data_IF_654092608102
#
_entry.id   IF_654092608102
#
_cell.length_a   1.000
_cell.length_b   1.000
_cell.length_c   1.000
_cell.angle_alpha   90.00
_cell.angle_beta   90.00
_cell.angle_gamma   90.00
#
_symmetry.space_group_name_H-M   'P 1'
#
loop_
_entity.id
_entity.type
_entity.pdbx_description
1 polymer ?
#
# COMPACT_ATOMS: atom_id res chain seq x y z
N UNK A 1 29.72 15.92 -8.07
CA UNK A 1 29.33 14.52 -8.42
C UNK A 1 28.67 14.87 -10.01
N UNK A 2 28.54 14.28 -10.81
CA UNK A 2 28.06 14.50 -12.28
C UNK A 2 27.72 13.20 -11.99
N UNK A 3 26.54 13.05 -12.91
CA UNK A 3 25.39 12.02 -12.81
C UNK A 3 24.43 12.46 -14.40
N UNK A 4 24.86 10.84 -15.52
CA UNK A 4 23.97 10.52 -16.71
C UNK A 4 22.79 10.04 -16.04
N UNK A 5 21.71 10.33 -16.45
CA UNK A 5 20.36 9.48 -16.40
C UNK A 5 19.60 9.64 -17.57
N UNK A 6 19.16 8.58 -18.24
CA UNK A 6 18.04 8.61 -19.43
C UNK A 6 16.63 8.27 -18.88
N UNK A 7 16.62 7.57 -17.14
CA UNK A 7 15.82 7.49 -16.41
C UNK A 7 14.27 8.79 -16.45
N UNK A 8 12.91 8.68 -16.80
CA UNK A 8 12.09 9.51 -16.90
C UNK A 8 11.79 9.99 -15.25
N UNK A 9 11.64 11.18 -15.19
CA UNK A 9 11.31 11.96 -13.75
C UNK A 9 10.31 11.09 -13.25
N UNK A 10 9.02 10.28 -14.29
CA UNK A 10 8.34 10.19 -13.36
C UNK A 10 8.61 8.39 -12.29
N UNK A 11 9.60 7.93 -12.94
CA UNK A 11 10.07 6.64 -12.72
C UNK A 11 11.11 6.83 -11.95
N UNK A 12 11.55 8.15 -11.32
CA UNK A 12 12.90 7.98 -10.44
C UNK A 12 12.16 7.39 -8.82
N UNK A 13 12.58 6.89 -8.35
CA UNK A 13 13.05 6.35 -6.91
C UNK A 13 14.26 5.83 -6.38
N UNK A 14 14.14 5.52 -5.26
CA UNK A 14 14.80 4.68 -4.16
C UNK A 14 15.48 3.56 -4.75
N UNK A 15 15.03 2.60 -5.69
CA UNK A 15 15.58 1.55 -6.24
C UNK A 15 16.82 1.81 -7.46
N UNK A 16 16.80 2.78 -7.56
CA UNK A 16 17.15 3.09 -9.12
C UNK A 16 17.85 4.08 -8.94
N UNK A 17 17.81 5.66 -7.86
CA UNK A 17 18.37 6.95 -7.37
C UNK A 17 17.76 7.30 -6.29
N UNK A 18 19.48 6.98 -6.10
CA UNK A 18 19.46 7.35 -4.33
C UNK A 18 20.55 7.57 -3.80
N UNK A 19 21.16 8.94 -3.53
CA UNK A 19 22.22 9.71 -3.29
C UNK A 19 21.55 9.99 -1.35
N UNK A 20 21.97 9.26 -0.37
CA UNK A 20 21.25 9.68 0.64
C UNK A 20 22.55 10.18 1.82
N UNK A 21 22.71 11.19 3.09
CA UNK A 21 23.36 11.12 3.85
C UNK A 21 25.33 11.83 3.08
N UNK A 22 24.97 12.61 2.02
CA UNK A 22 26.07 12.84 1.53
C UNK A 22 26.75 13.88 2.08
N UNK A 23 27.98 14.29 2.22
CA UNK A 23 28.88 15.29 2.52
C UNK A 23 29.78 16.05 1.38
N UNK A 24 29.29 17.00 1.48
CA UNK A 24 30.71 18.21 0.16
C UNK A 24 31.12 19.10 1.64
N UNK A 25 32.76 19.31 1.02
CA UNK A 25 33.70 20.17 1.88
C UNK A 25 34.28 21.20 0.38
N UNK A 26 34.38 21.95 0.23
CA UNK A 26 35.09 23.18 -0.26
C UNK A 26 35.38 22.62 -1.75
N UNK A 27 34.05 22.04 -2.27
CA UNK A 27 33.98 21.30 -3.95
C UNK A 27 33.59 22.60 -4.71
N UNK A 28 34.46 22.25 -5.73
CA UNK A 28 33.86 23.71 -6.90
C UNK A 28 34.59 23.23 -7.93
N UNK A 29 33.46 23.13 -9.03
CA UNK A 29 33.41 22.99 -10.78
C UNK A 29 33.98 24.08 -11.11
N UNK A 30 34.82 24.07 -12.00
CA UNK A 30 34.53 24.94 -13.26
C UNK A 30 33.67 25.34 -14.30
N UNK A 31 33.04 24.49 -13.93
CA UNK A 31 31.67 24.83 -14.97
C UNK A 31 30.36 24.98 -14.16
N UNK A 32 29.46 23.89 -14.21
CA UNK A 32 27.88 24.12 -13.21
C UNK A 32 28.11 23.01 -12.06
N UNK A 33 26.98 23.03 -11.01
CA UNK A 33 26.88 22.43 -10.01
C UNK A 33 28.38 21.70 -9.08
N UNK A 34 28.70 22.83 -8.40
CA UNK A 34 29.69 22.25 -7.37
C UNK A 34 29.89 21.11 -6.56
N UNK A 35 28.61 20.88 -6.14
CA UNK A 35 28.43 19.89 -4.99
C UNK A 35 27.74 18.59 -6.33
N UNK A 36 26.80 18.90 -7.09
CA UNK A 36 26.35 17.89 -7.90
C UNK A 36 25.70 18.35 -9.28
N UNK A 37 25.77 17.96 -10.06
CA UNK A 37 25.13 17.96 -11.85
C UNK A 37 24.81 16.93 -12.31
N UNK A 38 23.51 17.36 -12.63
CA UNK A 38 23.00 15.99 -13.29
C UNK A 38 22.46 16.07 -15.09
N UNK A 39 22.59 15.39 -15.55
CA UNK A 39 22.02 15.29 -16.75
C UNK A 39 21.16 14.55 -17.21
N UNK A 40 19.79 14.82 -17.73
CA UNK A 40 18.48 14.17 -17.67
C UNK A 40 17.60 14.89 -18.76
N UNK A 41 16.93 13.69 -18.72
CA UNK A 41 16.03 14.40 -20.22
C UNK A 41 15.39 15.38 -20.06
N UNK A 42 15.04 15.99 -18.70
CA UNK A 42 14.23 16.89 -18.13
C UNK A 42 14.95 17.89 -16.71
N UNK A 43 15.67 18.52 -16.73
CA UNK A 43 16.46 19.03 -15.30
C UNK A 43 14.97 19.58 -14.42
N UNK A 44 13.98 20.39 -14.85
CA UNK A 44 13.01 20.88 -13.53
C UNK A 44 12.41 19.50 -13.27
N UNK A 45 11.99 18.67 -14.31
CA UNK A 45 11.39 17.60 -13.38
C UNK A 45 11.95 16.54 -12.90
N UNK A 46 13.34 16.13 -13.29
CA UNK A 46 14.15 15.73 -12.34
C UNK A 46 14.35 16.19 -10.67
N UNK A 47 14.49 17.42 -11.10
CA UNK A 47 14.37 18.17 -9.99
C UNK A 47 13.14 18.40 -8.70
N UNK A 48 12.16 18.34 -9.42
CA UNK A 48 10.99 17.80 -8.82
C UNK A 48 10.66 16.50 -7.92
N UNK A 49 11.30 15.41 -9.35
CA UNK A 49 10.77 13.83 -8.77
C UNK A 49 12.24 13.50 -7.42
N UNK A 50 13.51 14.37 -7.31
CA UNK A 50 14.75 14.06 -6.18
C UNK A 50 13.89 15.02 -5.19
N UNK A 51 12.94 16.02 -5.28
CA UNK A 51 12.72 16.38 -4.10
C UNK A 51 11.47 16.05 -3.94
N UNK A 52 10.45 15.43 -4.22
CA UNK A 52 8.92 15.11 -4.11
C UNK A 52 9.30 13.78 -3.23
N UNK A 53 10.82 12.72 -3.61
CA UNK A 53 10.61 11.63 -2.91
C UNK A 53 11.83 11.53 -2.21
N UNK A 54 12.68 12.89 -1.70
CA UNK A 54 13.57 12.80 -0.97
C UNK A 54 14.79 12.04 -1.41
N UNK A 55 15.26 11.87 -2.69
CA UNK A 55 16.27 10.73 -3.51
C UNK A 55 17.45 11.73 -3.57
N UNK A 56 17.97 12.73 -2.98
CA UNK A 56 19.25 12.93 -2.57
C UNK A 56 19.17 13.97 -1.30
N UNK A 57 19.84 13.37 -0.66
CA UNK A 57 19.85 14.36 1.19
C UNK A 57 21.20 14.90 1.40
N UNK A 58 21.47 15.81 2.24
CA UNK A 58 23.02 16.27 2.51
C UNK A 58 22.67 16.28 4.04
N UNK A 59 24.02 15.96 4.79
CA UNK A 59 24.46 15.78 6.39
C UNK A 59 24.09 17.40 6.79
N UNK A 60 22.76 17.47 7.36
CA UNK A 60 22.98 18.53 8.73
C UNK A 60 22.25 19.38 7.25
N UNK A 61 21.77 19.36 6.05
CA UNK A 61 20.80 20.53 5.26
C UNK A 61 19.24 20.05 5.65
N UNK A 62 18.51 20.45 5.94
CA UNK A 62 17.37 20.30 5.80
C UNK A 62 16.41 20.60 5.04
N UNK A 63 17.18 22.34 4.65
CA UNK A 63 16.55 23.05 3.43
C UNK A 63 17.05 23.37 2.11
N UNK A 64 17.23 21.93 1.73
CA UNK A 64 18.41 21.66 0.69
C UNK A 64 17.78 22.20 -0.90
N UNK A 65 16.26 21.64 -0.91
CA UNK A 65 15.18 21.97 -1.84
C UNK A 65 15.03 23.13 -2.43
N UNK A 66 14.91 24.02 -0.85
CA UNK A 66 14.21 25.17 -0.85
C UNK A 66 14.78 26.61 -0.80
N UNK A 67 16.28 26.65 -0.49
CA UNK A 67 17.29 27.54 -0.15
C UNK A 67 17.79 28.03 -1.29
N UNK A 68 17.74 29.13 -2.20
CA UNK A 68 18.15 29.71 -3.23
C UNK A 68 19.67 29.66 -3.01
N UNK A 69 20.71 29.34 -2.47
CA UNK A 69 22.22 29.95 -1.77
C UNK A 69 22.80 28.87 -2.67
N UNK A 70 22.10 27.75 -2.86
CA UNK A 70 22.73 26.38 -3.24
C UNK A 70 22.36 25.69 -4.60
N UNK A 71 22.11 26.97 -5.24
CA UNK A 71 21.39 27.01 -7.07
C UNK A 71 22.65 26.48 -7.66
N UNK A 72 23.98 27.40 -7.46
CA UNK A 72 25.01 27.26 -8.04
C UNK A 72 25.66 25.72 -7.78
N UNK A 73 25.59 25.19 -6.77
CA UNK A 73 26.07 24.07 -6.19
C UNK A 73 24.97 23.01 -6.48
N UNK A 74 23.66 22.85 -6.58
CA UNK A 74 23.19 21.50 -7.60
C UNK A 74 22.26 22.25 -8.41
N UNK A 75 22.88 21.51 -9.81
CA UNK A 75 22.53 21.88 -11.07
C UNK A 75 22.48 20.95 -11.78
N UNK A 76 21.36 21.39 -12.62
CA UNK A 76 21.21 19.96 -14.05
C UNK A 76 21.58 20.50 -15.59
N UNK A 77 21.08 20.08 -16.57
CA UNK A 77 21.20 20.51 -18.13
C UNK A 77 20.31 18.89 -18.54
N UNK A 78 19.56 19.68 -19.65
CA UNK A 78 18.52 18.82 -20.21
C UNK A 78 19.68 17.95 -21.23
N UNK A 79 19.40 16.51 -21.21
CA UNK A 79 19.92 15.91 -22.23
C UNK A 79 19.86 16.65 -23.65
N UNK A 80 18.88 17.58 -24.35
CA UNK A 80 19.12 17.97 -25.79
C UNK A 80 19.68 19.26 -25.73
N UNK A 81 20.39 19.60 -24.59
CA UNK A 81 20.75 20.38 -24.77
C UNK A 81 22.73 20.44 -24.52
N UNK A 82 22.57 19.29 -24.25
CA UNK A 82 24.45 19.00 -23.93
C UNK A 82 25.14 18.89 -25.53
N UNK A 83 26.06 19.61 -25.67
CA UNK A 83 27.10 20.18 -26.67
C UNK A 83 28.50 19.34 -26.63
N UNK A 84 28.92 18.38 -25.95
CA UNK A 84 30.62 17.89 -25.93
C UNK A 84 31.21 18.48 -25.15
N UNK A 85 30.61 19.36 -24.14
CA UNK A 85 31.27 20.51 -22.96
C UNK A 85 31.37 21.89 -23.36
N UNK A 86 30.27 22.16 -24.52
CA UNK A 86 30.15 23.18 -25.09
C UNK A 86 29.27 24.13 -24.95
N UNK A 87 28.55 23.35 -24.01
CA UNK A 87 26.97 23.90 -24.05
C UNK A 87 27.34 25.65 -22.87
N UNK A 88 26.42 26.36 -23.22
CA UNK A 88 26.34 27.63 -22.65
C UNK A 88 25.81 27.42 -21.52
N UNK A 89 26.33 28.42 -20.31
CA UNK A 89 26.33 28.50 -18.78
C UNK A 89 24.60 28.22 -18.39
N UNK A 90 24.03 29.03 -19.48
CA UNK A 90 22.99 29.47 -19.05
C UNK A 90 21.73 28.45 -19.24
N UNK A 91 22.19 26.94 -20.16
CA UNK A 91 21.30 26.11 -20.20
C UNK A 91 21.57 24.92 -18.99
N UNK A 92 22.56 25.28 -18.04
CA UNK A 92 22.73 24.83 -16.97
C UNK A 92 21.73 25.15 -15.94
N UNK A 93 20.73 24.65 -15.59
CA UNK A 93 19.64 25.31 -14.63
C UNK A 93 19.86 24.84 -13.22
N UNK A 94 19.70 25.54 -12.47
CA UNK A 94 19.03 25.33 -11.05
C UNK A 94 18.50 23.79 -10.66
N UNK A 95 19.05 22.74 -9.75
CA UNK A 95 18.33 21.42 -10.12
C UNK A 95 16.85 21.52 -9.27
N UNK A 96 16.90 22.20 -8.01
CA UNK A 96 15.53 22.74 -7.04
C UNK A 96 14.89 23.91 -7.67
N UNK A 97 14.57 24.23 -9.02
CA UNK A 97 13.95 25.71 -8.75
C UNK A 97 12.86 25.56 -8.73
N UNK A 98 12.43 24.06 -9.27
CA UNK A 98 10.40 24.17 -8.85
C UNK A 98 10.30 24.33 -7.33
N UNK A 99 10.98 23.33 -6.58
CA UNK A 99 10.98 23.77 -4.91
C UNK A 99 10.90 24.88 -4.69
N UNK A 100 12.19 25.71 -4.73
CA UNK A 100 12.47 27.22 -4.60
C UNK A 100 11.26 27.86 -4.82
N UNK A 101 10.50 27.90 -5.86
CA UNK A 101 9.35 28.31 -6.55
C UNK A 101 7.89 27.77 -5.49
N UNK A 102 7.90 26.80 -5.01
CA UNK A 102 6.90 25.95 -4.22
C UNK A 102 6.07 25.00 -5.01
N UNK A 103 6.87 24.58 -6.25
CA UNK A 103 6.01 24.02 -6.92
C UNK A 103 5.57 22.00 -6.90
N UNK A 104 5.92 21.58 -5.81
CA UNK A 104 6.39 20.13 -5.15
C UNK A 104 4.85 19.58 -4.63
N UNK A 105 4.53 20.68 -3.48
CA UNK A 105 3.36 20.22 -2.93
C UNK A 105 2.72 21.14 -2.91
N UNK A 106 0.96 20.81 -3.37
CA UNK A 106 0.36 21.83 -3.24
C UNK A 106 -1.05 21.85 -2.05
N UNK A 107 -1.48 22.01 -0.81
CA UNK A 107 -2.25 22.15 -0.37
C UNK A 107 -3.74 22.32 -0.30
N UNK A 108 -4.78 22.08 0.15
CA UNK A 108 -5.70 21.64 -0.32
C UNK A 108 -6.90 21.53 1.02
N UNK A 109 -7.93 22.60 1.82
CA UNK A 109 -8.61 22.15 2.76
C UNK A 109 -9.96 21.49 2.99
N UNK A 110 -10.44 20.78 3.48
CA UNK A 110 -11.81 19.93 3.30
C UNK A 110 -12.67 20.32 4.82
N UNK A 111 -13.57 21.04 4.83
CA UNK A 111 -14.66 20.99 5.78
C UNK A 111 -15.71 20.78 5.97
N UNK A 112 -16.91 19.35 5.95
CA UNK A 112 -18.11 19.74 5.58
C UNK A 112 -18.89 20.56 6.55
N UNK A 113 -18.84 20.67 7.29
CA UNK A 113 -19.73 22.17 7.85
C UNK A 113 -19.60 23.35 7.25
N UNK A 114 -20.08 24.41 6.75
CA UNK A 114 -19.79 25.42 6.89
C UNK A 114 -19.47 26.06 5.27
N UNK A 115 -19.08 24.91 4.97
CA UNK A 115 -18.13 25.20 3.66
C UNK A 115 -19.15 24.83 2.30
N UNK A 116 -18.45 25.56 1.28
CA UNK A 116 -18.92 25.16 -0.32
C UNK A 116 -17.81 24.70 -1.08
N UNK A 117 -18.16 24.54 -2.59
CA UNK A 117 -17.74 23.80 -3.30
C UNK A 117 -17.07 25.05 -4.40
N UNK A 118 -17.28 26.37 -4.11
CA UNK A 118 -17.04 27.77 -5.08
C UNK A 118 -16.07 28.48 -4.43
N UNK A 119 -14.84 28.26 -3.72
CA UNK A 119 -13.60 28.58 -3.40
C UNK A 119 -12.11 27.58 -3.38
N UNK A 120 -11.36 28.88 -3.80
CA UNK A 120 -9.83 28.09 -3.78
C UNK A 120 -9.55 26.83 -2.63
N UNK A 121 -10.21 26.31 -2.00
CA UNK A 121 -10.38 25.16 -1.05
C UNK A 121 -8.73 25.66 0.08
N UNK A 122 -8.80 27.06 -0.28
CA UNK A 122 -7.28 27.39 1.19
C UNK A 122 -7.83 27.32 2.41
N UNK A 123 -6.21 27.34 3.89
CA UNK A 123 -7.11 26.68 4.98
C UNK A 123 -8.48 27.90 5.63
N UNK A 124 -8.08 29.22 4.84
CA UNK A 124 -9.71 29.89 5.25
C UNK A 124 -10.91 29.90 4.49
N UNK A 125 -10.76 29.13 2.98
CA UNK A 125 -11.82 29.06 2.88
C UNK A 125 -12.35 27.51 2.00
N UNK A 126 -12.60 26.51 3.24
CA UNK A 126 -11.78 25.39 3.32
C UNK A 126 -13.48 24.62 1.83
N UNK A 127 -13.16 23.60 1.13
CA UNK A 127 -14.09 23.06 0.06
C UNK A 127 -15.32 22.31 0.65
N UNK A 128 -15.87 21.41 0.44
CA UNK A 128 -17.07 20.66 1.07
C UNK A 128 -16.53 19.21 0.39
N UNK A 129 -16.30 19.34 -0.94
CA UNK A 129 -15.64 17.83 -1.49
C UNK A 129 -14.77 17.97 -1.60
N UNK A 130 -14.12 16.19 -1.84
CA UNK A 130 -12.61 16.23 -2.78
C UNK A 130 -12.91 15.94 -3.94
N UNK A 131 -13.68 15.66 -3.84
CA UNK A 131 -14.13 15.42 -5.83
C UNK A 131 -14.25 17.06 -6.71
N UNK A 132 -14.44 17.86 -6.18
CA UNK A 132 -14.60 19.52 -6.54
C UNK A 132 -13.29 19.60 -6.31
N UNK A 133 -11.82 19.04 -5.62
CA UNK A 133 -10.91 19.63 -5.76
C UNK A 133 -10.63 18.81 -6.91
N UNK A 134 -10.50 17.18 -7.31
CA UNK A 134 -9.94 16.49 -8.09
C UNK A 134 -10.15 17.04 -9.79
N UNK A 135 -11.46 18.11 -9.21
CA UNK A 135 -12.10 18.27 -10.65
C UNK A 135 -11.38 19.51 -11.38
N UNK A 136 -10.45 20.83 -10.45
CA UNK A 136 -9.51 21.53 -10.58
C UNK A 136 -8.69 21.42 -11.95
N UNK A 137 -8.24 22.38 -12.23
CA UNK A 137 -6.98 22.93 -13.61
C UNK A 137 -5.52 22.09 -12.49
N UNK A 138 -4.70 21.65 -13.06
CA UNK A 138 -3.46 21.62 -12.60
C UNK A 138 -2.74 23.11 -12.24
N UNK A 139 -2.01 23.72 -10.84
CA UNK A 139 -1.77 24.50 -10.29
C UNK A 139 -0.84 25.47 -11.50
N UNK A 140 -0.38 25.98 -11.84
CA UNK A 140 0.76 26.85 -13.09
C UNK A 140 1.95 26.56 -12.02
N UNK A 141 3.09 25.80 -12.62
CA UNK A 141 4.26 25.42 -12.17
C UNK A 141 4.50 24.00 -11.76
N UNK A 142 3.28 23.26 -11.51
CA UNK A 142 3.02 22.21 -11.20
C UNK A 142 3.31 21.04 -12.47
N UNK A 143 3.89 20.05 -12.17
CA UNK A 143 3.73 19.37 -13.10
C UNK A 143 3.45 17.18 -12.86
N UNK A 144 2.57 17.24 -13.15
CA UNK A 144 1.10 16.14 -13.00
C UNK A 144 2.45 14.53 -13.11
N UNK A 145 2.15 13.94 -12.37
CA UNK A 145 2.87 12.88 -12.02
C UNK A 145 3.97 13.09 -11.13
N UNK A 146 4.57 13.85 -10.55
CA UNK A 146 5.49 14.08 -10.03
C UNK A 146 5.23 15.10 -9.11
N UNK A 147 4.26 16.33 -9.13
CA UNK A 147 4.09 17.39 -7.60
C UNK A 147 2.94 16.80 -7.04
N UNK A 148 2.88 16.78 -5.88
CA UNK A 148 1.64 16.13 -5.16
C UNK A 148 1.19 17.29 -4.52
N UNK A 149 -0.25 17.02 -4.76
CA UNK A 149 -1.54 17.00 -3.96
C UNK A 149 -2.22 16.90 -2.99
N UNK A 150 -1.95 17.71 -1.60
CA UNK A 150 -2.28 16.89 0.03
C UNK A 150 -3.93 17.96 0.19
N UNK A 151 -4.68 16.97 0.64
CA UNK A 151 -5.94 17.31 0.91
C UNK A 151 -5.84 17.07 2.74
N UNK A 152 -6.03 17.92 3.58
CA UNK A 152 -6.47 18.13 4.84
C UNK A 152 -7.73 18.21 5.33
N UNK A 153 -8.03 17.29 5.63
CA UNK A 153 -9.49 16.70 6.64
C UNK A 153 -9.57 17.88 8.11
N UNK A 154 -10.00 18.76 7.91
CA UNK A 154 -9.70 19.83 8.94
C UNK A 154 -10.87 19.58 10.08
N UNK A 155 -11.94 18.38 9.26
CA UNK A 155 -13.30 17.56 10.38
C UNK A 155 -13.48 16.61 9.82
N UNK A 156 -14.49 16.07 10.88
CA UNK A 156 -15.77 14.97 10.30
C UNK A 156 -16.19 15.25 8.72
N UNK A 157 -16.57 14.35 8.11
CA UNK A 157 -16.93 14.49 6.77
C UNK A 157 -18.37 13.25 6.41
N UNK A 158 -18.95 13.56 6.14
CA UNK A 158 -20.06 12.28 5.09
C UNK A 158 -19.97 12.59 3.95
N UNK A 159 -19.86 13.58 3.73
CA UNK A 159 -20.12 14.60 1.90
C UNK A 159 -19.77 13.92 1.07
N UNK A 160 -18.79 13.14 1.16
CA UNK A 160 -17.81 12.92 -0.10
C UNK A 160 -18.05 11.79 -0.36
N UNK A 161 -17.95 11.46 -2.49
CA UNK A 161 -18.78 10.74 -3.11
C UNK A 161 -17.31 10.34 -4.09
N UNK A 162 -17.53 9.20 -4.94
CA UNK A 162 -16.65 8.32 -5.10
C UNK A 162 -15.37 8.76 -6.20
N UNK A 163 -14.39 8.98 -5.64
CA UNK A 163 -13.55 10.01 -6.21
C UNK A 163 -12.29 8.49 -7.20
N UNK A 164 -11.86 9.13 -8.53
CA UNK A 164 -11.28 8.06 -9.21
C UNK A 164 -10.07 8.76 -9.39
N UNK A 165 -8.88 8.09 -9.51
CA UNK A 165 -7.75 8.88 -9.20
C UNK A 165 -7.11 8.35 -10.20
N UNK A 166 -6.67 8.28 -11.13
CA UNK A 166 -5.55 8.06 -12.36
C UNK A 166 -5.01 8.98 -13.25
N UNK A 167 -4.63 8.68 -14.60
CA UNK A 167 -3.59 9.69 -15.25
C UNK A 167 -4.64 10.75 -16.03
N UNK A 168 -6.09 10.69 -16.08
CA UNK A 168 -6.50 11.44 -16.35
C UNK A 168 -7.50 12.38 -15.36
N UNK A 169 -7.29 12.12 -14.36
CA UNK A 169 -7.59 12.86 -13.40
C UNK A 169 -6.89 14.63 -13.12
N UNK A 170 -7.95 15.64 -13.72
CA UNK A 170 -7.60 17.12 -13.81
C UNK A 170 -6.71 17.27 -13.14
N UNK A 171 -7.32 17.37 -11.78
CA UNK A 171 -5.92 18.28 -10.83
C UNK A 171 -4.70 17.81 -11.08
N UNK A 172 -4.17 16.51 -10.49
CA UNK A 172 -3.65 15.62 -10.32
C UNK A 172 -3.23 14.48 -10.25
N UNK A 173 -2.50 13.22 -10.46
CA UNK A 173 -3.14 11.87 -10.03
C UNK A 173 -1.81 11.26 -8.85
N UNK A 174 -1.20 12.58 -8.08
CA UNK A 174 -0.30 11.90 -6.68
C UNK A 174 -1.30 12.60 -6.21
N UNK A 175 -1.93 12.05 -5.16
CA UNK A 175 -3.30 12.54 -4.63
C UNK A 175 -2.85 12.10 -2.99
N UNK A 176 -2.39 12.82 -1.65
CA UNK A 176 -2.44 12.58 -0.58
C UNK A 176 -4.07 12.81 0.22
N UNK A 177 -4.44 13.01 0.96
CA UNK A 177 -5.75 12.73 1.93
C UNK A 177 -5.41 12.23 3.28
N UNK A 178 -5.40 12.88 4.23
CA UNK A 178 -4.86 13.14 5.64
C UNK A 178 -5.56 14.10 6.26
N UNK A 179 -5.40 13.98 7.79
CA UNK A 179 -6.26 14.35 8.26
C UNK A 179 -5.11 15.97 9.10
N UNK A 180 -5.87 17.07 9.37
CA UNK A 180 -5.03 18.28 9.61
C UNK A 180 -3.72 17.85 10.28
N UNK A 181 -2.78 18.47 10.47
CA UNK A 181 -1.61 18.08 11.56
C UNK A 181 -1.57 16.58 11.44
N UNK A 182 -1.63 16.10 10.24
CA UNK A 182 -0.59 14.77 10.26
C UNK A 182 0.76 14.66 10.43
N UNK A 183 1.40 13.99 11.35
CA UNK A 183 2.86 13.58 10.95
C UNK A 183 3.02 12.31 11.73
N UNK A 184 4.00 11.71 10.77
CA UNK A 184 3.95 10.31 10.41
C UNK A 184 4.82 9.85 11.87
N UNK A 185 3.97 8.62 12.31
CA UNK A 185 4.34 7.76 13.42
C UNK A 185 4.10 8.57 14.79
N UNK A 186 3.46 10.08 14.84
CA UNK A 186 2.94 10.53 16.30
C UNK A 186 1.32 10.20 16.33
N UNK A 187 0.98 10.83 17.67
CA UNK A 187 -0.12 10.53 17.75
C UNK A 187 -1.02 11.85 18.72
N UNK A 188 0.09 13.06 18.20
CA UNK A 188 -0.48 14.36 18.69
C UNK A 188 -1.64 14.98 18.03
N UNK A 189 -2.20 14.14 16.72
CA UNK A 189 -2.82 14.83 16.07
C UNK A 189 -4.29 14.33 16.08
N UNK A 190 -5.26 14.53 15.76
CA UNK A 190 -6.56 13.99 15.84
C UNK A 190 -7.11 13.92 14.16
N UNK A 191 -7.18 11.96 14.19
CA UNK A 191 -8.04 11.32 13.26
C UNK A 191 -9.35 11.65 12.81
N UNK A 192 -9.26 12.49 11.72
CA UNK A 192 -10.66 13.36 11.00
C UNK A 192 -11.22 11.90 10.66
N UNK A 193 -12.71 11.53 10.68
CA UNK A 193 -13.31 10.80 10.43
C UNK A 193 -14.10 10.93 8.82
N UNK A 194 -13.78 9.71 7.80
CA UNK A 194 -14.67 9.77 6.92
C UNK A 194 -15.73 9.12 6.85
N UNK A 195 -17.00 9.12 7.05
CA UNK A 195 -17.98 8.46 7.36
C UNK A 195 -18.53 7.37 6.35
N UNK A 196 -18.57 5.98 6.45
CA UNK A 196 -18.44 5.05 5.03
C UNK A 196 -20.01 4.65 5.04
N UNK A 197 -20.93 4.66 6.51
CA UNK A 197 -21.94 4.00 6.25
C UNK A 197 -22.91 3.86 5.33
N UNK A 198 -22.88 5.15 4.12
CA UNK A 198 -23.62 5.13 3.45
C UNK A 198 -23.34 4.92 1.89
N UNK A 199 -21.81 4.44 1.89
CA UNK A 199 -21.26 4.72 0.47
C UNK A 199 -21.79 2.79 -0.45
N UNK A 200 -22.75 2.53 -1.23
CA UNK A 200 -22.73 2.07 -2.39
C UNK A 200 -22.06 1.41 -3.19
N UNK A 201 -21.02 2.27 -3.59
CA UNK A 201 -20.10 2.64 -4.43
C UNK A 201 -18.81 2.64 -3.85
N UNK A 202 -17.71 2.73 -5.11
CA UNK A 202 -16.53 2.33 -4.17
C UNK A 202 -16.22 4.17 -4.08
N UNK A 203 -15.89 4.15 -2.77
CA UNK A 203 -15.31 5.36 -2.41
C UNK A 203 -13.97 5.88 -3.33
N UNK A 204 -13.04 5.28 -3.19
CA UNK A 204 -11.38 5.62 -3.78
C UNK A 204 -11.63 4.25 -5.09
N UNK A 205 -11.40 4.60 -6.33
CA UNK A 205 -11.29 4.04 -7.36
C UNK A 205 -9.64 4.31 -7.91
N UNK A 206 -8.50 3.63 -7.90
CA UNK A 206 -7.42 3.85 -8.50
C UNK A 206 -6.93 3.23 -9.61
N UNK A 207 -6.63 3.88 -10.95
CA UNK A 207 -6.15 3.30 -11.94
C UNK A 207 -4.79 3.81 -12.74
N UNK A 208 -3.90 3.12 -13.65
CA UNK A 208 -3.23 3.75 -14.63
C UNK A 208 -2.31 4.27 -13.20
N UNK A 209 -1.57 5.47 -14.10
CA UNK A 209 -0.75 6.11 -13.03
C UNK A 209 -1.21 6.83 -11.33
N UNK A 210 -2.66 6.48 -11.22
CA UNK A 210 -3.08 7.12 -10.04
C UNK A 210 -2.11 6.48 -8.88
N UNK A 211 -1.76 7.37 -7.70
CA UNK A 211 -0.97 7.21 -6.46
C UNK A 211 -2.07 7.83 -5.64
N UNK A 212 -2.34 7.40 -4.46
CA UNK A 212 -3.42 7.77 -3.34
C UNK A 212 -2.96 7.53 -1.73
N UNK A 213 -2.20 8.28 -1.11
CA UNK A 213 -2.14 8.17 0.08
C UNK A 213 -3.14 8.56 1.09
N UNK A 214 -3.41 7.82 2.29
CA UNK A 214 -4.68 8.02 3.06
C UNK A 214 -3.86 7.90 4.28
N UNK A 215 -3.52 9.15 4.84
CA UNK A 215 -2.47 9.28 6.35
C UNK A 215 -3.43 9.64 7.47
N UNK A 216 -3.31 9.25 8.61
CA UNK A 216 -4.26 9.45 9.93
C UNK A 216 -5.61 9.57 9.79
N UNK A 217 -6.25 8.79 9.33
CA UNK A 217 -7.56 8.90 8.78
C UNK A 217 -8.17 7.80 9.94
N UNK A 218 -9.50 8.20 10.18
CA UNK A 218 -10.98 7.24 10.53
C UNK A 218 -11.84 6.87 9.61
N UNK A 219 -11.45 5.64 8.87
CA UNK A 219 -12.75 4.99 8.17
C UNK A 219 -14.41 4.39 8.98
N UNK A 220 -15.05 4.87 9.53
CA UNK A 220 -16.10 4.54 10.26
C UNK A 220 -17.47 3.91 9.29
N UNK A 221 -18.11 2.64 9.62
CA UNK A 221 -18.67 2.14 9.81
C UNK A 221 -19.00 1.76 8.27
N UNK A 222 -18.72 0.16 7.54
CA UNK A 222 -18.84 0.59 6.52
C UNK A 222 -20.20 0.00 6.21
N UNK A 223 -21.06 0.58 4.95
CA UNK A 223 -22.46 0.20 4.63
C UNK A 223 -23.14 -0.63 4.84
N UNK A 224 -23.65 -1.46 5.75
CA UNK A 224 -24.01 -2.93 6.03
C UNK A 224 -25.64 -3.06 5.08
N UNK A 225 -25.69 -2.65 4.61
CA UNK A 225 -26.78 -2.55 3.40
C UNK A 225 -26.52 -3.41 2.37
N UNK A 226 -27.64 -4.67 1.99
CA UNK A 226 -27.40 -5.91 0.90
C UNK A 226 -27.69 -5.17 -0.15
N UNK A 227 -27.82 -4.11 -0.38
CA UNK A 227 -27.33 -3.30 -1.82
C UNK A 227 -25.94 -2.68 -1.59
N UNK A 228 -25.26 -2.77 -0.88
CA UNK A 228 -23.92 -2.07 -1.19
C UNK A 228 -23.14 -3.33 -1.30
N UNK A 229 -22.43 -3.40 -2.31
CA UNK A 229 -21.64 -4.73 -3.18
C UNK A 229 -20.62 -4.33 -3.80
N UNK A 230 -19.75 -3.48 -3.69
CA UNK A 230 -18.69 -2.33 -4.28
C UNK A 230 -18.06 -2.72 -2.71
N UNK A 231 -16.43 -3.02 -3.21
CA UNK A 231 -15.43 -2.14 -1.91
C UNK A 231 -15.09 -0.65 -1.49
N UNK A 232 -14.76 -0.25 -1.02
CA UNK A 232 -14.77 1.24 -0.64
C UNK A 232 -13.73 1.42 -1.27
N UNK A 233 -12.04 0.94 -1.04
CA UNK A 233 -11.24 0.77 -2.05
C UNK A 233 -11.05 0.15 -3.05
N UNK A 234 -11.19 0.53 -4.76
CA UNK A 234 -10.35 -0.33 -5.70
C UNK A 234 -9.50 0.17 -6.64
N UNK A 235 -8.31 -1.03 -6.25
CA UNK A 235 -7.38 -0.78 -7.02
C UNK A 235 -7.14 -1.58 -8.05
N UNK A 236 -7.53 -0.81 -9.63
CA UNK A 236 -7.77 -1.47 -11.06
C UNK A 236 -6.37 -2.19 -11.22
N UNK A 237 -6.89 -3.26 -12.10
CA UNK A 237 -5.92 -4.31 -12.85
C UNK A 237 -4.90 -3.44 -13.95
N UNK A 238 -3.34 -3.95 -13.34
CA UNK A 238 -2.57 -3.72 -14.17
C UNK A 238 -1.20 -4.33 -14.09
N UNK A 239 -0.42 -4.59 -14.85
CA UNK A 239 1.36 -5.05 -15.02
C UNK A 239 2.33 -4.56 -14.66
N UNK A 240 2.12 -3.18 -14.38
CA UNK A 240 2.82 -2.33 -13.34
C UNK A 240 2.98 -2.47 -12.04
N UNK A 241 3.74 -3.37 -11.08
CA UNK A 241 3.79 -3.68 -9.92
C UNK A 241 3.83 -2.50 -9.14
N UNK A 242 3.87 -1.33 -9.39
CA UNK A 242 4.72 -0.05 -8.61
C UNK A 242 3.26 0.99 -9.06
N UNK A 243 2.49 0.84 -10.28
CA UNK A 243 1.13 1.88 -10.50
C UNK A 243 -0.11 0.89 -10.96
N UNK A 244 -1.33 1.18 -10.38
CA UNK A 244 -1.70 1.93 -9.87
C UNK A 244 -1.24 2.24 -8.34
N UNK A 245 -0.66 2.88 -7.24
CA UNK A 245 -0.09 2.90 -5.66
C UNK A 245 -1.49 3.17 -5.18
N UNK A 246 -1.32 2.52 -3.76
CA UNK A 246 -2.47 3.37 -2.53
C UNK A 246 -1.29 2.74 -1.38
N UNK A 247 -1.32 3.68 -0.88
CA UNK A 247 -0.66 3.90 0.57
C UNK A 247 -1.65 4.22 2.03
N UNK A 248 -1.84 3.64 2.93
CA UNK A 248 -2.34 3.92 3.73
C UNK A 248 -1.74 3.93 4.81
N UNK A 249 -1.57 4.68 5.78
CA UNK A 249 -0.90 5.03 7.16
C UNK A 249 -1.42 5.57 8.32
N UNK A 250 -0.93 4.78 9.14
CA UNK A 250 -1.35 5.40 10.57
C UNK A 250 -2.76 5.44 10.55
N UNK A 251 -4.03 4.84 10.05
CA UNK A 251 -5.59 5.13 10.34
C UNK A 251 -5.77 3.65 10.73
N UNK A 252 -6.92 3.88 11.02
CA UNK A 252 -7.97 3.13 11.27
C UNK A 252 -9.34 2.79 10.49
N UNK A 253 -9.57 1.46 10.66
CA UNK A 253 -10.67 0.79 10.16
C UNK A 253 -11.80 -0.01 11.07
N UNK A 254 -12.98 0.41 11.09
CA UNK A 254 -13.82 -0.01 12.34
C UNK A 254 -15.18 -0.31 11.88
N UNK A 255 -15.71 -1.03 12.15
CA UNK A 255 -17.36 -1.08 12.60
C UNK A 255 -17.76 -1.06 14.07
N UNK A 256 -18.82 -0.05 14.60
CA UNK A 256 -19.08 0.01 15.14
C UNK A 256 -20.44 -0.90 15.57
N UNK A 257 -21.14 -1.60 16.35
CA UNK A 257 -21.98 -2.92 16.76
C UNK A 257 -21.83 -3.78 16.12
N UNK A 258 -20.55 -3.96 15.49
CA UNK A 258 -20.48 -5.30 14.43
C UNK A 258 -20.97 -6.61 14.38
N UNK A 259 -21.61 -6.78 15.24
CA UNK A 259 -22.71 -8.07 15.73
C UNK A 259 -23.47 -7.97 15.12
N UNK A 260 -24.27 -6.48 14.87
CA UNK A 260 -25.35 -6.00 14.00
C UNK A 260 -25.49 -5.76 12.72
N UNK A 261 -23.96 -5.54 12.02
CA UNK A 261 -23.54 -4.81 10.92
C UNK A 261 -23.24 -6.11 10.20
N UNK A 262 -23.49 -6.84 9.14
CA UNK A 262 -23.04 -8.27 8.38
C UNK A 262 -22.64 -6.97 7.05
N UNK A 263 -21.63 -7.66 6.42
CA UNK A 263 -21.15 -6.85 5.40
C UNK A 263 -21.14 -7.83 4.05
N UNK A 264 -21.73 -7.27 3.05
CA UNK A 264 -22.27 -8.34 1.77
C UNK A 264 -20.97 -7.67 0.86
N UNK A 265 -19.80 -6.85 1.22
CA UNK A 265 -18.87 -6.21 0.52
C UNK A 265 -17.31 -6.19 1.22
N UNK A 266 -16.59 -6.46 0.16
CA UNK A 266 -15.38 -6.28 0.40
C UNK A 266 -14.42 -5.07 0.91
N UNK A 267 -13.92 -4.63 1.98
CA UNK A 267 -12.84 -3.04 2.53
C UNK A 267 -12.41 -2.65 1.27
N UNK A 268 -11.65 -3.91 0.96
CA UNK A 268 -9.97 -3.00 -0.30
C UNK A 268 -10.52 -4.49 -1.61
N UNK A 269 -9.97 -4.36 -2.92
CA UNK A 269 -9.95 -5.21 -3.75
C UNK A 269 -8.50 -4.41 -4.76
N UNK A 270 -7.69 -5.34 -4.91
CA UNK A 270 -6.62 -5.19 -5.31
C UNK A 270 -6.23 -6.05 -6.68
N UNK A 271 -5.53 -5.75 -8.00
CA UNK A 271 -5.76 -6.82 -9.15
C UNK A 271 -4.40 -5.96 -9.35
N UNK A 272 -3.44 -4.76 -9.69
CA UNK A 272 -2.56 -4.12 -9.58
C UNK A 272 -2.00 -2.93 -8.96
N UNK A 273 -0.87 -2.76 -8.82
CA UNK A 273 0.34 -2.35 -8.74
C UNK A 273 0.90 -2.21 -6.84
N UNK A 274 0.59 -1.30 -6.58
CA UNK A 274 1.19 -1.62 -4.78
C UNK A 274 0.03 -1.38 -4.04
N UNK A 275 -0.35 -2.03 -2.94
CA UNK A 275 -0.93 -1.93 -1.55
C UNK A 275 0.05 -1.87 -0.78
N UNK A 276 0.14 -0.69 -0.24
CA UNK A 276 1.20 -0.55 0.92
C UNK A 276 0.24 -0.01 2.44
N UNK A 277 0.41 -1.22 3.57
CA UNK A 277 -0.85 -0.74 4.56
C UNK A 277 0.50 -0.56 5.95
N UNK A 278 0.62 0.20 6.42
CA UNK A 278 0.99 0.86 7.73
C UNK A 278 0.74 1.25 9.21
N UNK A 279 1.23 0.44 10.20
CA UNK A 279 0.78 1.26 11.18
C UNK A 279 -1.13 1.02 11.50
N UNK A 280 -1.39 0.54 10.89
CA UNK A 280 -2.88 0.29 10.77
C UNK A 280 -3.81 -0.39 11.26
N UNK A 281 -4.81 0.00 12.29
CA UNK A 281 -6.05 -0.83 12.68
C UNK A 281 -7.20 -1.12 12.09
N UNK A 282 -7.49 -2.46 12.00
CA UNK A 282 -8.40 -2.31 11.09
C UNK A 282 -8.98 -3.47 12.08
N UNK A 283 -10.14 -3.15 12.16
CA UNK A 283 -10.98 -4.36 13.49
C UNK A 283 -12.92 -4.15 13.89
N UNK A 284 -12.94 -5.52 14.27
CA UNK A 284 -14.84 -5.43 14.20
C UNK A 284 -15.52 -6.02 12.94
N UNK A 285 -14.75 -6.58 12.16
CA UNK A 285 -16.05 -6.83 10.92
C UNK A 285 -16.65 -8.26 10.79
N UNK A 286 -17.95 -8.18 10.63
CA UNK A 286 -18.99 -9.36 10.41
C UNK A 286 -19.01 -9.21 8.90
N UNK A 287 -18.24 -10.37 8.08
CA UNK A 287 -18.29 -10.45 6.72
C UNK A 287 -19.68 -11.40 6.34
N UNK A 288 -19.88 -11.54 5.18
CA UNK A 288 -20.73 -12.70 5.03
C UNK A 288 -20.77 -12.76 3.26
N UNK A 289 -20.76 -14.18 2.98
CA UNK A 289 -21.35 -14.67 1.35
C UNK A 289 -19.50 -14.38 1.06
N UNK A 290 -18.55 -15.18 1.78
CA UNK A 290 -17.62 -15.04 1.95
C UNK A 290 -16.13 -13.27 1.35
N UNK A 291 -17.16 -12.72 1.54
CA UNK A 291 -16.74 -11.15 1.83
C UNK A 291 -15.50 -10.99 2.82
N UNK A 292 -14.62 -9.63 2.70
CA UNK A 292 -13.09 -9.66 3.48
C UNK A 292 -12.67 -8.72 3.43
N UNK A 293 -11.66 -8.29 4.33
CA UNK A 293 -10.90 -7.28 4.38
C UNK A 293 -10.04 -6.83 2.90
N UNK A 294 -9.49 -7.73 2.40
CA UNK A 294 -8.47 -7.37 1.29
C UNK A 294 -8.83 -8.93 0.62
N UNK A 295 -9.32 -8.52 -1.04
CA UNK A 295 -9.45 -9.43 -1.69
C UNK A 295 -8.32 -8.92 -3.07
N UNK A 296 -7.81 -10.45 -3.26
CA UNK A 296 -6.64 -9.90 -4.08
C UNK A 296 -6.95 -10.73 -5.32
N UNK A 297 -7.44 -9.49 -6.81
CA UNK A 297 -7.63 -10.16 -8.10
C UNK A 297 -6.61 -10.87 -8.69
N UNK A 298 -7.24 -12.15 -9.34
CA UNK A 298 -6.89 -12.92 -10.26
C UNK A 298 -5.68 -12.93 -11.54
N UNK A 299 -5.64 -11.43 -11.65
CA UNK A 299 -5.27 -10.93 -12.73
C UNK A 299 -3.58 -9.55 -12.50
N UNK A 300 -3.17 -9.44 -13.27
CA UNK A 300 -2.00 -8.18 -13.08
C UNK A 300 -0.94 -8.53 -12.66
N UNK A 301 -0.24 -7.79 -11.69
CA UNK A 301 1.13 -7.65 -11.23
C UNK A 301 1.29 -7.13 -9.87
N UNK A 302 1.20 -7.32 -8.95
CA UNK A 302 0.82 -6.39 -7.71
C UNK A 302 2.15 -6.57 -6.45
N UNK A 303 2.31 -5.87 -5.74
CA UNK A 303 2.62 -6.01 -4.26
C UNK A 303 1.46 -5.85 -3.49
N UNK A 304 1.15 -6.59 -2.80
CA UNK A 304 0.74 -5.79 -1.39
C UNK A 304 1.49 -6.10 0.40
N UNK A 305 2.42 -5.11 0.91
CA UNK A 305 3.32 -5.19 1.65
C UNK A 305 2.07 -4.59 3.08
N UNK A 306 2.02 -5.46 4.34
CA UNK A 306 1.62 -5.05 5.53
C UNK A 306 2.42 -5.13 6.28
N UNK A 307 2.94 -3.95 7.30
CA UNK A 307 3.62 -3.34 7.87
C UNK A 307 3.00 -3.13 9.26
N UNK A 308 3.84 -3.38 10.35
CA UNK A 308 3.03 -3.20 11.99
C UNK A 308 2.03 -2.86 12.11
N UNK A 309 0.78 -3.79 11.64
CA UNK A 309 -0.98 -3.54 11.51
C UNK A 309 -1.20 -5.04 12.28
N UNK A 310 -2.58 -3.98 12.97
CA UNK A 310 -3.57 -5.05 13.52
C UNK A 310 -4.87 -5.42 12.60
N UNK A 311 -5.09 -6.60 12.95
CA UNK A 311 -6.03 -6.80 12.42
C UNK A 311 -6.67 -7.39 13.43
N UNK A 312 -8.26 -7.28 14.00
CA UNK A 312 -8.33 -8.14 14.93
C UNK A 312 -9.88 -7.81 15.16
N UNK A 313 -10.87 -8.98 15.91
CA UNK A 313 -12.20 -9.15 15.60
C UNK A 313 -12.86 -9.45 14.25
N UNK A 314 -12.44 -10.00 13.44
CA UNK A 314 -13.01 -10.12 12.01
C UNK A 314 -13.55 -11.59 11.79
N UNK A 315 -14.61 -11.55 11.91
CA UNK A 315 -15.29 -12.89 11.36
C UNK A 315 -16.35 -13.22 9.59
N UNK A 316 -15.28 -14.21 9.20
CA UNK A 316 -16.07 -14.25 7.90
C UNK A 316 -17.15 -15.42 7.53
N UNK A 317 -18.23 -15.37 7.04
CA UNK A 317 -19.18 -16.67 6.60
C UNK A 317 -19.49 -16.64 5.05
N UNK A 318 -19.04 -18.00 4.57
CA UNK A 318 -18.19 -18.13 3.28
C UNK A 318 -19.54 -19.19 2.81
N UNK A 319 -20.36 -19.24 3.84
CA UNK A 319 -21.27 -20.76 3.33
C UNK A 319 -20.65 -22.04 2.93
N UNK A 320 -19.26 -22.72 3.29
CA UNK A 320 -18.36 -23.46 3.38
C UNK A 320 -17.96 -23.33 2.24
N UNK A 321 -16.88 -22.02 1.88
CA UNK A 321 -16.31 -21.73 0.34
C UNK A 321 -14.98 -21.40 1.04
N UNK A 322 -14.78 -20.14 0.06
CA UNK A 322 -13.01 -19.93 0.36
C UNK A 322 -13.14 -18.83 1.51
N UNK A 323 -12.30 -19.25 2.24
CA UNK A 323 -12.37 -18.65 3.51
C UNK A 323 -10.96 -17.32 3.16
N UNK A 324 -10.14 -16.96 4.29
CA UNK A 324 -9.13 -16.04 4.61
C UNK A 324 -10.35 -13.82 4.36
N UNK A 325 -10.46 -14.27 5.91
CA UNK A 325 -11.07 -13.14 6.16
C UNK A 325 -10.74 -11.72 6.43
N UNK A 326 -9.38 -12.27 6.32
CA UNK A 326 -8.28 -10.80 6.08
C UNK A 326 -8.13 -10.43 4.58
N UNK A 327 -7.13 -11.80 4.07
CA UNK A 327 -6.65 -12.15 2.87
C UNK A 327 -7.45 -12.80 1.75
N UNK A 328 -7.99 -12.64 0.64
CA UNK A 328 -7.94 -13.85 0.26
C UNK A 328 -7.51 -13.57 -1.45
N UNK A 329 -7.64 -14.31 -2.29
CA UNK A 329 -7.22 -14.15 -3.58
C UNK A 329 -6.62 -15.60 -4.46
N UNK A 330 -6.56 -14.99 -5.58
CA UNK A 330 -5.59 -16.40 -6.72
C UNK A 330 -4.92 -15.62 -7.43
N UNK A 331 -3.35 -16.09 -6.73
CA UNK A 331 -2.11 -15.72 -7.10
C UNK A 331 -1.81 -16.56 -8.55
N UNK A 332 -1.10 -15.33 -9.38
CA UNK A 332 -0.58 -15.53 -10.49
C UNK A 332 0.62 -14.95 -10.47
N UNK A 333 1.32 -15.13 -11.70
CA UNK A 333 2.63 -14.64 -11.72
C UNK A 333 2.57 -13.53 -11.53
N UNK A 334 3.45 -12.51 -10.92
CA UNK A 334 3.90 -11.45 -10.14
C UNK A 334 3.18 -10.91 -9.38
N UNK A 335 2.35 -11.61 -7.84
CA UNK A 335 1.94 -11.03 -7.40
C UNK A 335 2.75 -11.67 -5.77
N UNK A 336 2.69 -10.97 -4.95
CA UNK A 336 3.25 -11.00 -4.20
C UNK A 336 2.62 -10.50 -2.56
N UNK A 337 2.27 -11.18 -1.81
CA UNK A 337 2.04 -10.73 -0.64
C UNK A 337 3.15 -10.92 0.88
N UNK A 338 3.23 -9.64 1.11
CA UNK A 338 4.49 -9.66 2.61
C UNK A 338 3.64 -9.46 3.17
N UNK A 339 4.12 -9.85 4.73
CA UNK A 339 3.40 -9.51 6.07
C UNK A 339 4.72 -9.63 7.11
N UNK A 340 4.53 -7.97 7.57
CA UNK A 340 6.00 -7.97 8.26
C UNK A 340 6.33 -6.75 9.36
N UNK A 341 6.88 -6.84 10.52
CA UNK A 341 7.02 -5.78 11.45
C UNK A 341 6.21 -5.72 12.25
N UNK A 342 6.04 -6.62 13.10
CA UNK A 342 5.06 -6.96 14.06
C UNK A 342 4.08 -6.68 14.34
N UNK A 343 3.01 -7.43 12.76
CA UNK A 343 1.76 -7.39 12.47
C UNK A 343 0.93 -8.46 13.09
N UNK A 344 -0.09 -7.90 13.42
CA UNK A 344 -0.89 -8.86 14.31
C UNK A 344 -2.23 -9.27 13.52
N UNK A 345 -2.33 -10.92 13.42
CA UNK A 345 -4.17 -11.17 13.23
C UNK A 345 -4.28 -11.51 14.62
N UNK A 346 -5.60 -11.31 14.80
CA UNK A 346 -5.91 -11.71 16.58
C UNK A 346 -7.70 -11.77 16.56
N UNK A 347 -8.08 -12.66 17.25
CA UNK A 347 -9.42 -13.44 17.13
C UNK A 347 -9.92 -12.86 15.64
N UNK A 348 -9.76 -13.91 14.74
CA UNK A 348 -9.87 -14.06 13.22
C UNK A 348 -10.34 -15.34 13.03
N UNK A 349 -11.93 -15.32 12.35
CA UNK A 349 -12.45 -16.57 12.37
C UNK A 349 -13.13 -16.63 10.67
N UNK A 350 -12.82 -17.38 9.75
CA UNK A 350 -13.91 -17.54 8.76
C UNK A 350 -14.55 -19.48 8.48
N UNK A 351 -15.48 -19.38 8.25
CA UNK A 351 -16.16 -20.33 8.06
C UNK A 351 -15.88 -21.09 6.81
N UNK A 352 -15.01 -20.36 6.10
CA UNK A 352 -13.72 -21.02 4.80
C UNK A 352 -12.99 -21.98 5.20
N UNK A 353 -12.02 -22.19 4.26
CA UNK A 353 -10.76 -22.51 4.24
C UNK A 353 -9.69 -21.10 4.39
N UNK A 354 -8.75 -21.26 5.92
CA UNK A 354 -7.82 -20.53 6.27
C UNK A 354 -8.74 -18.91 6.51
N UNK A 355 -8.47 -19.45 8.10
CA UNK A 355 -8.81 -18.58 8.98
C UNK A 355 -8.54 -16.86 8.37
N UNK A 356 -7.18 -16.40 8.69
CA UNK A 356 -6.74 -15.12 8.74
C UNK A 356 -6.85 -15.05 6.66
N UNK A 357 -5.87 -16.14 6.26
CA UNK A 357 -5.38 -15.68 5.10
C UNK A 357 -5.99 -17.16 4.24
N UNK A 358 -6.54 -17.18 2.72
CA UNK A 358 -6.84 -17.98 1.91
C UNK A 358 -6.49 -17.51 0.61
N UNK A 359 -5.06 -18.36 0.15
CA UNK A 359 -4.87 -18.17 -1.37
C UNK A 359 -4.83 -19.53 -2.20
N UNK A 360 -5.18 -19.43 -2.98
CA UNK A 360 -4.72 -20.33 -4.35
C UNK A 360 -4.20 -19.74 -5.61
N UNK A 361 -4.13 -20.38 -6.18
CA UNK A 361 -3.21 -19.91 -7.95
C UNK A 361 -2.11 -21.16 -8.41
N UNK A 362 -1.56 -20.30 -9.53
CA UNK A 362 -0.45 -21.19 -10.09
C UNK A 362 0.89 -20.61 -9.71
N UNK A 363 0.97 -19.36 -9.11
CA UNK A 363 2.38 -18.95 -8.36
C UNK A 363 2.10 -18.54 -7.38
N UNK A 364 2.06 -19.05 -6.39
CA UNK A 364 1.67 -18.14 -4.43
C UNK A 364 2.87 -18.00 -4.07
N UNK A 365 2.81 -17.03 -3.74
CA UNK A 365 4.16 -16.24 -3.13
C UNK A 365 3.91 -15.51 -2.25
N UNK A 366 4.47 -16.10 -0.65
CA UNK A 366 3.96 -15.42 0.55
C UNK A 366 4.73 -14.98 1.28
N UNK A 367 5.64 -13.77 2.14
CA UNK A 367 6.56 -13.71 2.61
C UNK A 367 5.82 -12.99 4.05
N UNK A 368 6.33 -14.00 5.14
CA UNK A 368 5.79 -13.65 6.45
C UNK A 368 7.18 -13.00 7.59
N UNK A 369 7.24 -12.22 7.95
CA UNK A 369 8.41 -12.15 8.70
C UNK A 369 7.69 -11.24 10.76
N UNK A 370 8.35 -11.83 11.77
CA UNK A 370 8.14 -11.30 12.62
C UNK A 370 6.37 -10.73 12.93
N UNK A 371 5.22 -11.81 12.87
CA UNK A 371 4.02 -11.75 12.73
C UNK A 371 3.48 -12.95 13.66
N UNK A 372 2.35 -11.80 13.69
CA UNK A 372 1.55 -13.02 15.37
C UNK A 372 0.28 -13.30 14.88
N UNK A 373 -0.25 -14.59 14.61
CA UNK A 373 -1.08 -14.86 14.52
C UNK A 373 -2.04 -15.45 16.00
N UNK A 374 -2.84 -15.50 16.15
CA UNK A 374 -3.59 -15.22 17.37
C UNK A 374 -5.14 -15.94 17.72
N UNK A 375 -5.47 -17.26 18.01
CA UNK A 375 -6.62 -17.49 17.89
C UNK A 375 -7.42 -17.21 16.46
N UNK A 376 -6.74 -18.01 15.56
CA UNK A 376 -6.96 -17.43 14.17
C UNK A 376 -8.10 -19.58 14.14
N UNK A 377 -9.11 -19.15 13.21
CA UNK A 377 -9.87 -20.18 13.07
C UNK A 377 -10.08 -20.40 11.86
N UNK A 378 -10.52 -21.59 10.88
CA UNK A 378 -10.90 -21.51 9.60
C UNK A 378 -11.29 -23.17 9.06
N UNK A 379 -11.54 -23.78 8.07
CA UNK A 379 -12.15 -25.20 8.05
C UNK A 379 -10.53 -26.14 7.84
N UNK A 380 -9.13 -25.56 7.42
CA UNK A 380 -8.27 -26.11 7.18
C UNK A 380 -7.20 -24.76 7.80
N UNK A 381 -6.08 -25.18 8.39
CA UNK A 381 -5.21 -23.77 8.02
C UNK A 381 -5.90 -22.83 9.02
N UNK A 382 -6.08 -23.36 10.50
CA UNK A 382 -6.78 -22.09 10.93
C UNK A 382 -6.24 -20.25 11.30
N UNK A 383 -5.40 -20.37 10.50
CA UNK A 383 -4.58 -19.02 10.25
C UNK A 383 -4.66 -19.07 8.74
N UNK A 384 -3.67 -19.84 8.36
CA UNK A 384 -3.08 -19.97 6.87
C UNK A 384 -3.87 -21.12 6.03
N UNK A 385 -4.48 -20.47 4.91
CA UNK A 385 -4.76 -21.66 3.73
C UNK A 385 -4.30 -21.35 2.61
N UNK A 386 -2.96 -22.10 2.05
CA UNK A 386 -2.56 -21.83 0.83
C UNK A 386 -2.21 -22.69 -0.10
N UNK A 387 -2.54 -22.66 -1.71
CA UNK A 387 -2.52 -24.05 -2.29
C UNK A 387 -2.10 -23.55 -3.69
N UNK A 388 -1.29 -24.39 -4.28
CA UNK A 388 -1.30 -23.99 -5.73
C UNK A 388 -0.71 -24.81 -6.76
N UNK A 389 -0.65 -24.38 -7.51
CA UNK A 389 -1.06 -25.73 -9.07
C UNK A 389 0.62 -25.63 -9.07
N UNK A 390 1.49 -24.73 -9.32
CA UNK A 390 2.60 -24.46 -9.94
C UNK A 390 3.79 -24.54 -9.04
N UNK A 391 3.62 -23.70 -8.27
CA UNK A 391 4.71 -23.27 -7.86
C UNK A 391 4.29 -22.17 -6.29
N UNK A 392 4.44 -22.84 -5.25
CA UNK A 392 4.35 -22.49 -3.93
C UNK A 392 5.77 -21.86 -3.73
N UNK A 393 6.08 -20.97 -2.83
CA UNK A 393 6.58 -20.42 -2.17
C UNK A 393 6.57 -19.81 -1.12
N UNK A 394 6.74 -20.05 0.32
CA UNK A 394 6.25 -19.66 1.33
C UNK A 394 7.46 -19.32 2.36
N UNK A 395 7.67 -18.32 2.51
CA UNK A 395 8.93 -18.23 3.59
C UNK A 395 8.40 -17.52 5.21
N UNK A 396 8.53 -17.58 6.09
CA UNK A 396 8.12 -17.42 7.26
C UNK A 396 8.94 -17.43 8.40
N UNK A 397 9.50 -16.29 8.73
CA UNK A 397 11.07 -15.82 9.58
C UNK A 397 10.75 -14.90 10.61
N UNK A 398 11.94 -15.08 11.10
CA UNK A 398 11.98 -14.21 12.67
C UNK A 398 10.82 -13.60 13.64
N UNK A 399 11.05 -14.62 14.51
CA UNK A 399 10.24 -14.70 15.36
C UNK A 399 8.76 -14.24 15.55
N UNK A 400 7.99 -15.48 14.20
CA UNK A 400 6.72 -15.02 13.97
C UNK A 400 6.00 -16.16 15.03
N UNK A 401 4.82 -16.00 15.58
CA UNK A 401 3.97 -16.19 16.07
C UNK A 401 2.63 -17.01 15.74
N UNK A 402 2.41 -18.23 16.32
CA UNK A 402 1.08 -19.12 15.63
C UNK A 402 0.69 -19.56 17.11
N UNK A 403 -0.66 -18.78 17.62
CA UNK A 403 -0.87 -18.71 19.23
C UNK A 403 -2.19 -19.18 19.50
N UNK A 404 -2.91 -20.71 19.68
CA UNK A 404 -4.32 -20.86 19.77
C UNK A 404 -5.39 -20.90 18.40
N UNK A 405 -4.38 -21.16 17.09
CA UNK A 405 -4.93 -21.31 16.28
C UNK A 405 -5.51 -22.59 16.06
N UNK A 406 -6.70 -22.71 15.29
CA UNK A 406 -7.82 -24.20 15.25
C UNK A 406 -8.28 -24.09 13.84
N UNK A 407 -8.55 -25.21 13.96
CA UNK A 407 -9.25 -25.83 12.83
C UNK A 407 -10.79 -25.91 13.10
N UNK A 408 -12.24 -25.74 12.43
CA UNK A 408 -13.46 -25.90 12.68
C UNK A 408 -14.21 -26.86 12.01
N UNK A 409 -13.02 -27.59 10.97
CA UNK A 409 -13.47 -28.43 9.98
C UNK A 409 -13.13 -30.06 10.89
N UNK A 410 -14.06 -30.85 10.54
CA UNK A 410 -14.58 -31.95 10.74
C UNK A 410 -14.39 -33.04 9.55
N UNK A 411 -13.89 -32.75 8.51
CA UNK A 411 -13.56 -34.23 7.78
C UNK A 411 -12.33 -34.19 8.00
N UNK A 412 -12.02 -35.66 7.42
CA UNK A 412 -10.36 -36.57 7.35
C UNK A 412 -9.45 -35.38 6.65
N UNK A 413 -10.17 -35.00 5.82
CA UNK A 413 -9.00 -34.17 4.77
C UNK A 413 -8.53 -32.78 5.16
N UNK A 414 -9.11 -32.99 6.35
CA UNK A 414 -8.78 -31.41 6.69
C UNK A 414 -7.91 -31.07 8.06
N UNK A 415 -6.81 -29.99 8.13
CA UNK A 415 -6.00 -30.14 9.03
C UNK A 415 -4.99 -29.53 9.06
N UNK A 416 -4.13 -28.96 9.71
CA UNK A 416 -3.70 -27.82 10.08
C UNK A 416 -3.46 -26.85 10.85
N UNK A 417 -3.66 -26.98 12.21
CA UNK A 417 -4.24 -26.09 12.99
C UNK A 417 -4.56 -24.47 13.26
N UNK A 418 -2.71 -24.40 12.62
CA UNK A 418 -2.44 -23.11 12.56
C UNK A 418 -2.22 -23.12 10.68
N UNK A 419 -1.71 -23.76 10.00
CA UNK A 419 -1.09 -23.62 8.55
C UNK A 419 -1.85 -24.84 7.88
N UNK A 420 -2.23 -24.89 6.75
CA UNK A 420 -2.34 -25.60 5.61
C UNK A 420 -1.63 -25.39 4.30
N UNK A 421 -0.68 -26.01 3.72
CA UNK A 421 -0.22 -25.84 2.72
C UNK A 421 -0.54 -27.41 1.74
N UNK A 422 -0.84 -26.75 0.30
CA UNK A 422 -0.91 -27.86 -0.33
C UNK A 422 -0.29 -27.61 -2.22
N UNK A 423 -0.06 -28.53 -2.40
CA UNK A 423 -0.06 -28.42 -4.51
C UNK A 423 -0.44 -29.42 -5.08
N UNK A 424 -1.60 -28.71 -5.91
CA UNK A 424 -2.24 -29.65 -6.83
C UNK A 424 -1.95 -30.22 -7.74
N UNK A 425 -1.31 -30.31 -8.05
CA UNK A 425 -0.58 -31.03 -9.73
C UNK A 425 1.16 -31.57 -8.98
N UNK A 426 0.92 -32.80 -10.30
CA UNK A 426 2.21 -33.56 -10.13
C UNK A 426 3.29 -33.31 -10.88
N UNK A 427 4.46 -31.92 -10.41
CA UNK A 427 5.33 -31.86 -11.82
C UNK A 427 6.73 -31.52 -10.89
N UNK A 428 7.74 -31.47 -12.10
CA UNK A 428 9.00 -30.94 -11.72
C UNK A 428 9.48 -29.58 -11.51
N UNK A 429 8.56 -28.60 -10.53
CA UNK A 429 8.34 -27.14 -10.35
C UNK A 429 8.69 -26.96 -8.69
N UNK A 430 9.45 -26.64 -8.51
CA UNK A 430 10.10 -25.86 -7.56
C UNK A 430 9.12 -25.13 -6.19
N UNK A 431 8.89 -26.16 -5.14
CA UNK A 431 8.17 -25.85 -3.68
C UNK A 431 8.97 -25.39 -2.92
N UNK A 432 8.79 -24.13 -2.45
CA UNK A 432 10.13 -23.54 -1.49
C UNK A 432 9.23 -23.20 -0.42
N UNK A 433 9.77 -24.00 1.07
CA UNK A 433 8.79 -24.23 1.98
C UNK A 433 9.63 -23.92 3.32
N UNK A 434 9.69 -22.39 3.94
CA UNK A 434 11.17 -21.87 4.90
C UNK A 434 9.36 -21.73 6.07
N UNK A 435 10.11 -22.16 6.97
CA UNK A 435 9.77 -21.68 7.96
C UNK A 435 10.76 -21.31 9.52
N UNK A 436 11.06 -20.40 9.91
CA UNK A 436 12.24 -20.30 10.64
C UNK A 436 12.07 -19.46 11.92
N UNK A 437 12.43 -20.11 12.46
CA UNK A 437 12.23 -19.47 14.34
C UNK A 437 10.89 -18.91 14.13
N UNK A 438 10.16 -19.87 14.44
CA UNK A 438 8.68 -19.36 14.48
C UNK A 438 8.15 -20.58 15.60
N UNK A 439 7.35 -19.45 16.54
CA UNK A 439 6.45 -20.26 17.37
C UNK A 439 5.16 -20.66 17.23
N UNK A 440 4.78 -22.21 17.95
CA UNK A 440 3.34 -22.80 17.50
C UNK A 440 3.21 -23.38 18.83
N UNK A 441 1.85 -22.81 19.29
CA UNK A 441 1.54 -22.86 20.74
C UNK A 441 0.13 -23.04 20.68
N UNK A 442 -0.36 -24.01 21.24
CA UNK A 442 -2.05 -24.49 21.79
C UNK A 442 -2.63 -24.32 20.21
N UNK A 443 -1.56 -24.94 19.05
CA UNK A 443 -2.59 -25.29 18.14
C UNK A 443 -3.04 -26.47 17.47
N UNK A 444 -4.80 -26.46 17.35
CA UNK A 444 -5.40 -27.59 17.28
C UNK A 444 -5.85 -27.97 15.92
N UNK A 445 -5.31 -29.41 15.56
CA UNK A 445 -6.36 -30.03 14.76
C UNK A 445 -7.40 -30.99 15.37
N UNK A 446 -8.90 -31.39 14.96
CA UNK A 446 -9.45 -32.05 15.48
C UNK A 446 -9.63 -33.50 14.35
N UNK A 447 -8.89 -33.50 13.74
CA UNK A 447 -8.28 -34.70 12.71
C UNK A 447 -6.98 -34.96 12.95
N UNK A 448 -6.44 -36.48 12.39
CA UNK A 448 -5.33 -36.98 11.91
C UNK A 448 -4.38 -36.65 11.47
N UNK A 449 -4.52 -35.23 10.48
CA UNK A 449 -3.63 -34.54 9.64
C UNK A 449 -3.27 -33.41 10.17
N UNK A 450 -2.03 -33.27 10.63
CA UNK A 450 -1.18 -31.93 11.17
C UNK A 450 -2.19 -31.03 12.59
N UNK A 451 -1.43 -31.18 13.15
CA UNK A 451 -1.72 -30.68 14.69
C UNK A 451 -1.70 -29.33 14.65
N UNK A 452 -0.37 -28.33 14.36
CA UNK A 452 -0.21 -27.22 13.67
C UNK A 452 -0.33 -26.74 12.45
N UNK A 453 0.39 -27.75 11.69
CA UNK A 453 1.03 -27.49 10.32
C UNK A 453 0.48 -28.96 9.60
N UNK A 454 -0.34 -28.54 8.55
CA UNK A 454 -0.19 -29.49 7.73
C UNK A 454 0.22 -29.21 5.85
N UNK A 455 1.54 -30.14 5.98
CA UNK A 455 1.59 -29.98 3.92
C UNK A 455 1.82 -31.23 3.55
N UNK A 456 0.66 -30.96 2.15
CA UNK A 456 0.84 -31.63 1.45
C UNK A 456 1.45 -31.03 -0.70
N UNK A 457 2.39 -31.82 -0.35
CA UNK A 457 3.38 -31.86 -1.22
C UNK A 457 3.34 -32.58 -2.61
N UNK A 458 3.39 -32.35 -4.04
CA UNK A 458 2.82 -33.53 -4.93
C UNK A 458 4.36 -33.16 -6.11
N UNK A 459 5.05 -31.87 -5.91
CA UNK A 459 6.26 -31.58 -6.76
C UNK A 459 7.69 -32.35 -6.71
N UNK A 460 7.80 -32.80 -7.43
CA UNK A 460 9.51 -33.75 -7.14
C UNK A 460 10.72 -33.12 -7.02
N UNK A 461 10.53 -31.26 -7.09
CA UNK A 461 11.83 -30.76 -6.67
C UNK A 461 11.33 -29.59 -5.25
N UNK A 462 11.21 -30.12 -4.63
CA UNK A 462 10.80 -29.61 -3.34
C UNK A 462 11.51 -29.49 -2.45
N UNK A 463 12.02 -28.42 -1.55
CA UNK A 463 12.45 -28.04 -0.68
C UNK A 463 11.80 -27.46 0.33
N UNK A 464 11.53 -27.99 1.41
CA UNK A 464 10.86 -27.81 3.03
C UNK A 464 11.86 -27.55 4.44
N UNK A 465 12.11 -26.63 4.57
CA UNK A 465 12.94 -26.48 6.13
C UNK A 465 12.35 -25.60 6.87
N UNK A 466 12.55 -26.25 7.96
CA UNK A 466 11.58 -25.85 9.26
C UNK A 466 12.20 -26.14 10.30
N UNK A 467 12.69 -25.20 11.17
CA UNK A 467 13.53 -24.96 12.33
C UNK A 467 13.29 -24.13 13.41
#
# INVERSE_FOLDING_TARGET
IYIFTSIPATELSSTNFQLSNLSFQECSASGAGNNLHIRSPNTQNTGIAIAANSLVTVKVLSDLYTNEQYSNDYMGIDESKVNNGNAHYSDHQALFLAAQLGFITKEYYIQSTDSSDENDCSSSSPCKTIINILSQQLPTGFVKGLSISIFNLLNETSDQTNMIISSETKLNNIITIQSDGYMTRRTEYTKQSILTSLFDTPLFTISNTGRLKLFGLHFDNLNPFSTATTPLILISESYDNQNPQVIIKDCIFEQINHEANLLNHTLMITSGGTLLIENTLIQNYEFINGQRVIELGSSGQYLVDIVNSEFKNIHQDTNNQQGGAVISGNFDYGILLRIRDQCKFNNITSTGQGGAIYTTGDYVVIEINRVSFIQCKGISGGAIFASSKSRLSLTIDNQSEFKQCEIIGNNENQGGGAIYLMTQEWGFRSTQVNIRNSIFEECKSNNLEGGAILIKILSFESTCVID
#
